data_IF_409058020871
#
_entry.id   IF_409058020871
#
_cell.length_a   1.000
_cell.length_b   1.000
_cell.length_c   1.000
_cell.angle_alpha   90.00
_cell.angle_beta   90.00
_cell.angle_gamma   90.00
#
_symmetry.space_group_name_H-M   'P 1'
#
loop_
_entity.id
_entity.type
_entity.pdbx_description
1 polymer ?
#
# COMPACT_ATOMS: atom_id res chain seq x y z
N UNK A 1 -5.21 36.78 -34.95
CA UNK A 1 -5.16 35.84 -34.80
C UNK A 1 -3.97 34.67 -34.85
N UNK A 2 -3.06 35.41 -36.23
CA UNK A 2 -1.67 34.89 -36.45
C UNK A 2 -1.22 35.10 -35.08
N UNK A 3 -0.72 36.15 -34.53
CA UNK A 3 0.11 36.38 -33.78
C UNK A 3 0.22 36.26 -32.54
N UNK A 4 -1.20 35.14 -32.00
CA UNK A 4 -1.34 34.12 -30.35
C UNK A 4 -0.79 33.29 -31.24
N UNK A 5 -0.94 32.52 -32.33
CA UNK A 5 -0.19 31.39 -32.91
C UNK A 5 1.29 31.50 -32.92
N UNK A 6 1.79 32.32 -33.13
CA UNK A 6 3.32 33.11 -33.57
C UNK A 6 3.81 33.00 -31.87
N UNK A 7 2.98 33.80 -30.69
CA UNK A 7 3.31 33.76 -29.35
C UNK A 7 3.72 32.12 -28.79
N UNK A 8 2.92 31.37 -28.93
CA UNK A 8 2.45 29.82 -28.52
C UNK A 8 4.16 28.98 -29.26
N UNK A 9 4.24 29.16 -30.57
CA UNK A 9 5.41 28.77 -30.87
C UNK A 9 6.74 29.25 -30.42
N UNK A 10 7.00 30.35 -30.26
CA UNK A 10 8.14 31.05 -29.26
C UNK A 10 8.17 30.42 -27.47
N UNK A 11 7.53 30.11 -27.14
CA UNK A 11 6.95 29.73 -26.17
C UNK A 11 7.29 28.24 -26.25
N UNK A 12 7.01 27.38 -27.16
CA UNK A 12 7.20 26.22 -27.05
C UNK A 12 8.71 25.86 -27.43
N UNK A 13 9.43 27.15 -28.16
CA UNK A 13 11.04 26.60 -28.60
C UNK A 13 12.20 27.04 -27.67
N UNK A 14 11.27 28.25 -26.35
CA UNK A 14 12.16 28.80 -25.06
C UNK A 14 11.68 26.76 -23.96
N UNK A 15 10.73 26.48 -24.48
CA UNK A 15 10.74 25.33 -23.05
C UNK A 15 11.82 23.89 -23.86
N UNK A 16 12.10 24.05 -25.25
CA UNK A 16 12.76 22.60 -25.61
C UNK A 16 14.10 23.02 -25.55
N UNK A 17 14.61 24.43 -25.61
CA UNK A 17 16.10 24.99 -25.36
C UNK A 17 16.18 24.64 -23.99
N UNK A 18 15.50 25.09 -23.16
CA UNK A 18 15.29 24.96 -21.69
C UNK A 18 15.43 23.06 -21.11
N UNK A 19 14.95 22.51 -21.75
CA UNK A 19 14.63 21.15 -21.43
C UNK A 19 16.23 20.67 -22.32
N UNK A 20 16.47 21.43 -22.81
CA UNK A 20 17.88 20.62 -23.34
C UNK A 20 19.10 21.23 -22.59
N UNK A 21 18.81 22.43 -21.98
CA UNK A 21 20.01 23.15 -21.55
C UNK A 21 20.44 22.04 -20.08
N UNK A 22 19.07 21.56 -19.58
CA UNK A 22 19.19 20.71 -18.27
C UNK A 22 18.82 19.29 -18.22
N UNK A 23 19.11 19.00 -19.65
CA UNK A 23 19.52 17.52 -19.78
C UNK A 23 17.84 17.08 -19.33
N UNK A 24 16.86 17.51 -19.16
CA UNK A 24 15.59 16.81 -19.16
C UNK A 24 14.96 15.89 -19.95
N UNK A 25 15.43 14.51 -18.83
CA UNK A 25 14.52 13.02 -20.14
C UNK A 25 13.31 12.92 -20.27
N UNK A 26 12.75 13.11 -21.08
CA UNK A 26 11.48 12.68 -21.25
C UNK A 26 11.14 11.63 -20.21
N UNK A 27 10.20 12.04 -19.78
CA UNK A 27 9.80 10.82 -18.78
C UNK A 27 9.23 9.78 -18.93
N UNK A 28 9.14 8.52 -19.55
CA UNK A 28 8.76 7.27 -19.75
C UNK A 28 7.85 7.13 -18.45
N UNK A 29 6.56 7.98 -18.42
CA UNK A 29 5.56 7.45 -18.09
C UNK A 29 4.95 5.81 -18.48
N UNK A 30 5.34 5.05 -18.17
CA UNK A 30 5.56 3.70 -18.62
C UNK A 30 3.89 3.33 -18.32
N UNK A 31 3.06 3.73 -19.17
CA UNK A 31 1.73 3.61 -19.42
C UNK A 31 0.89 2.21 -18.91
N UNK A 32 2.43 1.31 -19.05
CA UNK A 32 2.29 -0.21 -18.84
C UNK A 32 3.26 -1.24 -17.80
N UNK A 33 3.61 0.19 -16.73
CA UNK A 33 4.40 -0.71 -15.95
C UNK A 33 3.56 -1.33 -14.91
N UNK A 34 3.57 -2.75 -14.66
CA UNK A 34 3.11 -3.16 -13.27
C UNK A 34 4.01 -2.59 -12.18
N UNK A 35 5.10 -2.15 -12.49
CA UNK A 35 6.17 -1.60 -11.40
C UNK A 35 4.89 -1.00 -10.30
N UNK A 36 3.85 0.32 -10.73
CA UNK A 36 3.35 0.99 -9.70
C UNK A 36 1.92 -0.09 -8.73
N UNK A 37 1.87 -0.88 -9.58
CA UNK A 37 0.72 -2.07 -8.96
C UNK A 37 1.54 -2.61 -8.05
N UNK A 38 2.62 -3.41 -8.36
CA UNK A 38 3.43 -4.13 -7.68
C UNK A 38 4.12 -3.64 -6.73
N UNK A 39 4.77 -2.36 -6.25
CA UNK A 39 5.01 -1.53 -5.07
C UNK A 39 3.61 -1.41 -4.44
N UNK A 40 2.47 -0.99 -4.69
CA UNK A 40 1.25 -1.36 -3.86
C UNK A 40 0.90 -2.69 -3.23
N UNK A 41 1.64 -3.58 -3.84
CA UNK A 41 0.86 -5.18 -2.90
C UNK A 41 1.45 -5.41 -1.92
N UNK A 42 0.94 -5.77 -0.71
CA UNK A 42 1.33 -5.50 0.52
C UNK A 42 1.67 -7.37 0.65
N UNK A 43 2.26 -8.01 1.53
CA UNK A 43 3.11 -9.41 1.99
C UNK A 43 2.36 -9.72 3.16
N UNK A 44 2.54 -11.26 3.45
CA UNK A 44 2.09 -11.74 4.93
C UNK A 44 3.16 -11.03 5.64
N UNK A 45 4.77 -10.76 5.33
CA UNK A 45 5.80 -10.92 5.95
C UNK A 45 5.43 -9.39 6.71
N UNK A 46 5.75 -9.69 8.23
CA UNK A 46 6.12 -8.29 9.14
C UNK A 46 7.26 -7.68 8.83
N UNK A 47 7.39 -6.31 8.26
CA UNK A 47 8.96 -5.85 7.79
C UNK A 47 9.16 -5.33 8.82
N UNK A 48 8.58 -4.52 10.04
CA UNK A 48 8.93 -3.80 10.96
C UNK A 48 8.96 -4.79 12.07
N UNK A 49 10.55 -4.18 12.61
CA UNK A 49 10.66 -5.00 13.46
C UNK A 49 9.94 -5.14 15.28
N UNK A 50 9.35 -4.04 15.09
CA UNK A 50 8.25 -3.87 16.30
C UNK A 50 7.14 -2.84 16.10
N UNK A 51 5.95 -3.16 16.41
CA UNK A 51 4.87 -2.35 16.47
C UNK A 51 4.33 -1.59 17.48
N UNK A 52 3.74 -0.85 17.66
CA UNK A 52 3.18 -0.20 19.17
C UNK A 52 1.92 -0.01 19.14
N UNK A 53 1.45 -0.14 20.19
CA UNK A 53 0.08 0.21 20.73
C UNK A 53 -1.14 -0.68 20.09
N UNK A 54 -0.64 -1.44 19.79
CA UNK A 54 -1.70 -3.01 18.83
C UNK A 54 -1.46 -3.70 19.68
N UNK A 55 -1.22 -4.11 20.50
CA UNK A 55 -1.27 -5.65 21.01
C UNK A 55 -2.60 -5.82 21.69
N UNK A 56 -3.62 -4.76 22.16
CA UNK A 56 -4.86 -5.54 22.77
C UNK A 56 -6.07 -5.31 21.41
N UNK A 57 -5.46 -4.83 20.38
CA UNK A 57 -6.49 -5.40 19.40
C UNK A 57 -5.64 -6.44 18.38
N UNK A 58 -4.57 -6.66 18.56
CA UNK A 58 -4.06 -8.27 18.39
C UNK A 58 -4.68 -9.56 18.84
N UNK A 59 -4.84 -9.15 20.14
CA UNK A 59 -5.07 -10.42 21.35
C UNK A 59 -7.10 -10.53 21.13
N UNK A 60 -7.28 -9.14 20.85
CA UNK A 60 -8.81 -9.49 20.84
C UNK A 60 -9.43 -9.75 19.30
N UNK A 61 -8.58 -9.77 18.45
CA UNK A 61 -8.75 -10.47 17.12
C UNK A 61 -8.51 -12.02 16.95
N UNK A 62 -7.45 -12.28 17.37
CA UNK A 62 -7.07 -13.63 18.16
C UNK A 62 -8.02 -14.63 18.29
N UNK A 63 -8.26 -13.75 19.70
CA UNK A 63 -9.77 -14.28 20.56
C UNK A 63 -11.04 -14.41 19.53
N UNK A 64 -11.24 -13.84 18.47
CA UNK A 64 -12.33 -13.78 18.17
C UNK A 64 -12.01 -14.97 16.95
N UNK A 65 -10.77 -15.23 16.54
CA UNK A 65 -10.61 -16.31 15.33
C UNK A 65 -10.91 -17.69 16.32
N UNK A 66 -9.99 -17.37 17.32
CA UNK A 66 -10.10 -18.77 17.90
C UNK A 66 -11.67 -19.41 18.55
N UNK A 67 -12.64 -18.20 19.05
CA UNK A 67 -13.83 -18.54 19.49
C UNK A 67 -14.84 -19.77 18.29
N UNK A 68 -14.24 -19.59 16.93
CA UNK A 68 -15.25 -19.88 15.73
C UNK A 68 -14.70 -21.31 15.44
N UNK A 69 -13.79 -21.90 16.09
CA UNK A 69 -12.72 -22.91 15.40
C UNK A 69 -13.55 -23.97 15.27
N UNK A 70 -14.59 -24.01 16.68
CA UNK A 70 -15.17 -25.41 16.87
C UNK A 70 -16.46 -25.64 16.51
N UNK A 71 -17.04 -25.12 15.00
CA UNK A 71 -18.05 -25.31 14.45
C UNK A 71 -17.61 -25.83 12.86
N UNK A 72 -17.89 -26.88 12.77
CA UNK A 72 -16.65 -28.29 11.92
C UNK A 72 -17.47 -27.43 10.31
N UNK A 73 -18.30 -26.94 9.74
CA UNK A 73 -19.04 -26.49 8.88
C UNK A 73 -19.31 -25.49 8.42
N UNK A 74 -18.93 -23.88 8.85
CA UNK A 74 -19.05 -22.69 8.45
C UNK A 74 -17.98 -22.49 8.10
N UNK A 75 -17.56 -21.12 6.92
CA UNK A 75 -16.64 -20.35 6.77
C UNK A 75 -16.95 -19.17 7.01
N UNK A 76 -15.99 -18.63 8.10
CA UNK A 76 -16.55 -17.25 8.60
C UNK A 76 -15.15 -16.19 8.06
N UNK A 77 -16.18 -15.12 7.72
CA UNK A 77 -15.30 -13.62 6.66
C UNK A 77 -15.57 -12.80 8.24
N UNK A 78 -14.22 -12.45 8.22
CA UNK A 78 -13.79 -10.69 8.76
C UNK A 78 -13.06 -10.24 8.54
N UNK A 79 -14.22 -8.63 8.00
CA UNK A 79 -13.67 -7.34 7.47
C UNK A 79 -13.16 -6.73 8.11
N UNK A 80 -11.89 -5.93 8.01
CA UNK A 80 -11.54 -5.05 8.41
C UNK A 80 -11.22 -3.96 7.36
N UNK A 81 -11.71 -2.57 8.43
CA UNK A 81 -12.28 -1.01 7.65
C UNK A 81 -11.89 -0.27 8.00
N UNK A 82 -11.60 0.75 7.14
CA UNK A 82 -11.00 2.39 8.25
C UNK A 82 -10.18 3.25 7.36
N UNK A 83 -9.85 4.28 7.74
CA UNK A 83 -9.38 5.17 6.97
C UNK A 83 -7.69 4.79 6.22
N UNK A 84 -7.68 5.37 4.93
CA UNK A 84 -6.32 5.20 4.53
C UNK A 84 -5.13 5.46 5.48
N UNK A 85 -3.76 4.24 5.42
CA UNK A 85 -2.68 4.97 6.39
C UNK A 85 -3.08 4.52 8.11
N UNK A 86 -3.85 4.10 8.53
CA UNK A 86 -4.63 3.95 10.07
C UNK A 86 -4.11 2.30 9.98
N UNK A 87 -2.97 1.71 9.11
CA UNK A 87 -2.40 0.58 10.08
C UNK A 87 -3.52 -1.15 9.83
N UNK A 88 -4.27 -0.91 8.72
CA UNK A 88 -5.17 -1.89 8.39
C UNK A 88 -4.39 -3.55 8.18
N UNK A 89 -3.33 -3.20 7.33
CA UNK A 89 -2.64 -4.44 6.59
C UNK A 89 -1.46 -4.68 8.20
N UNK A 90 -1.12 -3.92 8.90
CA UNK A 90 -0.13 -3.98 9.40
C UNK A 90 -1.13 -4.81 10.88
N UNK A 91 -2.07 -4.66 11.38
CA UNK A 91 -2.78 -5.42 12.42
C UNK A 91 -2.98 -6.56 12.06
N UNK A 92 -3.24 -7.14 10.90
CA UNK A 92 -3.47 -8.35 10.10
C UNK A 92 -1.86 -8.89 9.92
N UNK A 93 -1.00 -8.36 9.63
CA UNK A 93 0.21 -9.07 9.61
C UNK A 93 0.68 -9.23 11.25
N UNK A 94 0.19 -8.14 12.25
CA UNK A 94 0.22 -8.99 13.40
C UNK A 94 0.18 -10.52 13.88
N UNK A 95 -1.47 -10.39 13.26
CA UNK A 95 -2.23 -11.38 14.04
C UNK A 95 -1.86 -12.79 13.14
N UNK A 96 -1.27 -12.69 11.85
CA UNK A 96 -1.40 -13.73 10.80
C UNK A 96 -0.28 -14.66 11.67
N UNK A 97 0.82 -13.68 11.75
CA UNK A 97 2.23 -14.39 12.17
C UNK A 97 2.21 -14.34 14.35
N UNK A 98 1.29 -14.36 14.97
CA UNK A 98 1.07 -14.49 16.13
C UNK A 98 1.65 -15.76 16.59
N UNK A 99 2.64 -16.08 17.07
CA UNK A 99 2.85 -17.13 17.91
C UNK A 99 2.13 -17.25 19.10
N UNK A 100 0.47 -18.36 18.52
CA UNK A 100 0.41 -18.87 20.05
C UNK A 100 0.77 -19.57 20.77
N UNK A 101 1.76 -19.43 21.42
CA UNK A 101 2.31 -20.12 22.74
C UNK A 101 0.95 -20.48 23.35
N UNK A 102 0.82 -21.94 22.86
CA UNK A 102 -0.01 -22.77 24.11
C UNK A 102 0.32 -23.25 25.58
N UNK A 103 0.50 -22.76 26.18
CA UNK A 103 1.56 -23.30 27.02
C UNK A 103 0.81 -24.80 28.12
N UNK A 104 1.36 -25.73 27.38
CA UNK A 104 1.05 -26.98 27.61
C UNK A 104 0.73 -27.45 29.04
N UNK A 105 -0.10 -27.47 29.12
CA UNK A 105 -1.06 -27.75 30.13
C UNK A 105 -0.55 -29.09 30.97
#
# INVERSE_FOLDING_TARGET
MAYKIKNVVERLDTIAAEKAKFHFREGVVDKGDNSDAERRLTSSFVTEPEVYGRDEDKEKIIQLLLTNVNRHYDVWIYAIFGMGGIGKTTIVQLVYNARVETSLT
#
